data_IF_902352012266
#
_entry.id   IF_902352012266
#
_cell.length_a   1.000
_cell.length_b   1.000
_cell.length_c   1.000
_cell.angle_alpha   90.00
_cell.angle_beta   90.00
_cell.angle_gamma   90.00
#
_symmetry.space_group_name_H-M   'P 1'
#
loop_
_entity.id
_entity.type
_entity.pdbx_description
1 polymer ?
#
# COMPACT_ATOMS: atom_id res chain seq x y z
N UNK A 1 -25.80 -3.86 -23.83
CA UNK A 1 -25.89 -4.75 -24.25
C UNK A 1 -26.90 -4.89 -25.29
N UNK A 2 -26.74 -6.09 -26.32
CA UNK A 2 -27.71 -5.61 -27.33
C UNK A 2 -29.13 -6.02 -26.74
N UNK A 3 -29.81 -5.10 -27.60
CA UNK A 3 -31.36 -5.30 -27.15
C UNK A 3 -32.00 -6.43 -27.10
N UNK A 4 -31.56 -7.73 -27.80
CA UNK A 4 -31.98 -9.16 -27.67
C UNK A 4 -31.20 -9.81 -26.31
N UNK A 5 -30.30 -9.59 -25.98
CA UNK A 5 -30.06 -9.81 -24.28
C UNK A 5 -30.12 -8.91 -23.27
N UNK A 6 -30.78 -8.20 -23.99
CA UNK A 6 -31.60 -7.36 -22.43
C UNK A 6 -33.05 -7.79 -22.12
N UNK A 7 -33.72 -7.98 -22.96
CA UNK A 7 -35.10 -8.45 -23.39
C UNK A 7 -35.12 -10.03 -22.82
N UNK A 8 -33.69 -10.44 -23.40
CA UNK A 8 -33.79 -12.07 -23.04
C UNK A 8 -33.66 -12.17 -21.14
N UNK A 9 -32.51 -11.08 -20.71
CA UNK A 9 -32.64 -11.19 -19.02
C UNK A 9 -33.73 -10.81 -18.52
N UNK A 10 -34.47 -9.24 -18.98
CA UNK A 10 -35.39 -8.93 -18.31
C UNK A 10 -36.58 -10.08 -18.31
N UNK A 11 -37.01 -10.42 -19.31
CA UNK A 11 -38.18 -11.40 -19.50
C UNK A 11 -37.66 -12.74 -18.72
N UNK A 12 -36.68 -13.87 -18.69
CA UNK A 12 -36.36 -14.29 -17.60
C UNK A 12 -36.75 -14.37 -16.77
N UNK A 13 -35.67 -12.86 -15.33
CA UNK A 13 -35.91 -12.51 -14.43
C UNK A 13 -37.31 -12.10 -13.61
N UNK A 14 -37.98 -11.64 -14.74
CA UNK A 14 -39.77 -11.06 -14.61
C UNK A 14 -40.33 -12.66 -14.40
N UNK A 15 -40.75 -13.00 -15.33
CA UNK A 15 -40.93 -14.49 -15.50
C UNK A 15 -40.16 -15.74 -14.18
N UNK A 16 -39.34 -15.57 -13.40
CA UNK A 16 -38.75 -16.16 -12.75
C UNK A 16 -39.55 -15.56 -11.34
N UNK A 17 -39.67 -14.42 -11.20
CA UNK A 17 -40.72 -13.90 -9.87
C UNK A 17 -42.13 -13.75 -10.04
N UNK A 18 -42.40 -13.89 -11.45
CA UNK A 18 -44.01 -14.42 -11.28
C UNK A 18 -43.95 -15.86 -11.27
N UNK A 19 -43.21 -16.84 -11.09
CA UNK A 19 -43.19 -18.25 -11.57
C UNK A 19 -43.07 -18.74 -9.60
N UNK A 20 -42.40 -17.76 -9.20
CA UNK A 20 -42.22 -17.65 -7.72
C UNK A 20 -43.35 -17.09 -6.89
N UNK A 21 -43.79 -16.00 -6.90
CA UNK A 21 -45.12 -15.46 -6.57
C UNK A 21 -46.40 -16.59 -6.85
N UNK A 22 -46.41 -17.23 -8.27
CA UNK A 22 -47.48 -18.18 -8.39
C UNK A 22 -47.25 -19.63 -8.04
N UNK A 23 -45.77 -20.22 -7.26
CA UNK A 23 -45.83 -21.54 -6.58
C UNK A 23 -45.82 -21.31 -5.61
N UNK A 24 -45.91 -19.98 -4.50
CA UNK A 24 -45.90 -19.59 -2.89
C UNK A 24 -47.30 -19.61 -3.06
N UNK A 25 -48.23 -18.67 -4.20
CA UNK A 25 -49.77 -18.80 -3.95
C UNK A 25 -50.83 -20.29 -4.17
N UNK A 26 -49.59 -20.89 -5.00
CA UNK A 26 -50.30 -22.67 -5.35
C UNK A 26 -50.30 -23.60 -4.20
N UNK A 27 -49.38 -23.45 -3.25
CA UNK A 27 -48.78 -24.18 -2.20
C UNK A 27 -49.71 -23.75 -1.24
N UNK A 28 -50.56 -22.71 -1.11
CA UNK A 28 -51.14 -22.05 -0.02
C UNK A 28 -52.13 -22.63 -0.43
N UNK A 29 -53.19 -22.73 -1.52
CA UNK A 29 -54.41 -23.20 -1.40
C UNK A 29 -55.02 -24.23 -0.40
N UNK A 30 -54.47 -25.08 -0.63
CA UNK A 30 -54.68 -26.50 -0.11
C UNK A 30 -54.16 -25.99 1.39
N UNK A 31 -53.77 -25.49 2.30
CA UNK A 31 -53.12 -25.90 3.58
C UNK A 31 -54.90 -25.75 4.88
N UNK A 32 -53.98 -26.51 5.45
CA UNK A 32 -54.85 -26.35 6.80
C UNK A 32 -54.90 -25.01 7.53
N UNK A 33 -56.03 -24.48 8.07
CA UNK A 33 -56.66 -23.20 9.02
C UNK A 33 -55.17 -23.10 10.30
N UNK A 34 -54.97 -24.04 10.62
CA UNK A 34 -53.70 -24.39 11.99
C UNK A 34 -53.19 -25.60 11.66
N UNK A 35 -52.28 -25.39 12.97
CA UNK A 35 -51.09 -26.55 12.97
C UNK A 35 -51.95 -27.74 13.06
N UNK A 36 -51.58 -28.83 12.39
CA UNK A 36 -52.38 -30.19 12.72
C UNK A 36 -51.07 -31.59 13.19
N UNK A 37 -51.65 -32.22 13.74
CA UNK A 37 -50.77 -33.66 13.63
C UNK A 37 -51.12 -34.68 12.67
N UNK A 38 -51.64 -34.15 11.56
CA UNK A 38 -52.09 -35.30 10.62
C UNK A 38 -50.59 -35.53 9.47
N UNK A 39 -50.91 -36.36 9.33
CA UNK A 39 -49.59 -37.01 8.65
C UNK A 39 -50.01 -37.48 6.73
N UNK A 40 -49.20 -37.35 5.71
CA UNK A 40 -49.47 -37.89 4.55
C UNK A 40 -49.90 -39.08 4.66
N UNK A 41 -49.81 -39.87 5.13
CA UNK A 41 -49.92 -41.29 5.05
C UNK A 41 -49.03 -42.19 4.62
N UNK A 42 -47.90 -41.90 4.49
CA UNK A 42 -46.74 -42.21 4.02
C UNK A 42 -45.69 -42.58 4.63
N UNK A 43 -44.64 -43.32 5.10
CA UNK A 43 -43.77 -43.33 5.87
C UNK A 43 -42.61 -43.86 4.80
N UNK A 44 -41.70 -43.11 4.82
CA UNK A 44 -39.58 -43.60 4.16
C UNK A 44 -38.97 -43.52 5.55
N UNK A 45 -38.81 -44.47 5.60
CA UNK A 45 -37.16 -45.15 6.99
C UNK A 45 -37.98 -44.27 7.96
N UNK A 46 -39.29 -44.70 8.63
CA UNK A 46 -39.52 -44.78 9.72
C UNK A 46 -39.96 -43.00 9.87
N UNK A 47 -39.27 -42.03 9.11
CA UNK A 47 -40.35 -40.70 9.23
C UNK A 47 -41.15 -40.39 8.35
N UNK A 48 -42.51 -39.97 9.02
CA UNK A 48 -43.50 -39.40 8.10
C UNK A 48 -43.95 -37.69 8.44
N UNK A 49 -44.30 -37.48 7.66
CA UNK A 49 -44.17 -36.10 7.33
C UNK A 49 -45.71 -35.40 7.49
N UNK A 50 -45.48 -34.56 8.15
CA UNK A 50 -47.01 -33.24 8.67
C UNK A 50 -47.29 -32.38 7.55
N UNK A 51 -48.79 -32.50 7.53
CA UNK A 51 -49.66 -31.24 6.52
C UNK A 51 -49.77 -30.43 6.90
N UNK A 52 -48.99 -29.57 7.66
CA UNK A 52 -49.07 -28.42 8.12
C UNK A 52 -48.98 -26.95 7.29
N UNK A 53 -49.41 -25.87 7.64
CA UNK A 53 -49.73 -24.72 6.76
C UNK A 53 -48.48 -23.98 6.95
N UNK A 54 -47.94 -23.31 5.81
CA UNK A 54 -47.00 -22.82 6.08
C UNK A 54 -46.89 -21.65 7.25
N UNK A 55 -46.02 -21.44 7.89
CA UNK A 55 -46.09 -20.19 9.14
C UNK A 55 -46.01 -19.20 8.28
N UNK A 56 -47.11 -18.64 9.18
CA UNK A 56 -47.82 -17.01 8.66
C UNK A 56 -46.47 -15.97 8.61
N UNK A 57 -46.04 -15.75 9.65
CA UNK A 57 -44.57 -15.15 9.15
C UNK A 57 -43.63 -15.20 8.30
N UNK A 58 -43.30 -16.82 7.97
CA UNK A 58 -42.68 -17.08 6.71
C UNK A 58 -43.25 -16.74 5.28
N UNK A 59 -44.50 -17.02 5.32
CA UNK A 59 -44.69 -16.57 3.82
C UNK A 59 -45.18 -14.95 3.96
N UNK A 60 -45.35 -13.99 4.78
CA UNK A 60 -45.17 -12.95 4.84
C UNK A 60 -43.79 -12.47 4.63
N UNK A 61 -42.95 -13.11 5.10
CA UNK A 61 -41.43 -12.82 4.91
C UNK A 61 -40.68 -13.07 3.62
N UNK A 62 -41.20 -14.32 2.61
CA UNK A 62 -41.35 -14.40 1.40
C UNK A 62 -41.80 -13.29 0.56
N UNK A 63 -43.48 -12.77 0.65
CA UNK A 63 -43.83 -11.87 0.00
C UNK A 63 -42.78 -10.28 0.10
N UNK A 64 -42.71 -10.37 1.31
CA UNK A 64 -41.72 -9.28 1.52
C UNK A 64 -40.22 -9.03 0.69
N UNK A 65 -39.65 -10.11 0.67
CA UNK A 65 -38.70 -10.28 -0.15
C UNK A 65 -38.42 -10.26 -1.84
N UNK A 66 -39.97 -10.76 -2.26
CA UNK A 66 -40.56 -10.53 -3.38
C UNK A 66 -40.61 -9.16 -4.21
N UNK A 67 -41.58 -8.31 -3.08
CA UNK A 67 -41.72 -7.02 -3.25
C UNK A 67 -40.60 -6.34 -3.27
N UNK A 68 -39.31 -6.39 -2.44
CA UNK A 68 -38.26 -5.88 -2.43
C UNK A 68 -37.79 -6.32 -3.20
N UNK A 69 -37.10 -7.14 -3.80
CA UNK A 69 -36.45 -8.07 -5.11
C UNK A 69 -37.07 -7.21 -6.26
N UNK A 70 -38.52 -6.89 -6.33
CA UNK A 70 -39.31 -6.07 -7.76
C UNK A 70 -39.08 -4.80 -7.42
N UNK A 71 -38.83 -4.20 -6.36
CA UNK A 71 -38.41 -2.95 -6.21
C UNK A 71 -37.27 -2.25 -6.32
N UNK A 72 -36.59 -3.12 -5.68
CA UNK A 72 -34.77 -3.23 -5.88
C UNK A 72 -34.49 -3.09 -7.78
N UNK A 73 -35.21 -3.89 -8.59
CA UNK A 73 -34.86 -3.98 -9.68
C UNK A 73 -35.93 -3.02 -11.03
N UNK A 74 -36.61 -1.95 -9.89
CA UNK A 74 -37.11 -1.01 -10.58
C UNK A 74 -35.94 0.39 -10.55
N UNK A 75 -35.54 0.41 -9.34
CA UNK A 75 -34.82 1.19 -8.72
C UNK A 75 -33.16 1.36 -9.15
N UNK A 76 -32.98 -0.02 -9.41
CA UNK A 76 -31.78 -0.35 -9.87
C UNK A 76 -31.30 -0.95 -11.29
N UNK A 77 -30.10 -1.02 -11.85
CA UNK A 77 -29.83 -1.32 -13.26
C UNK A 77 -29.61 -3.20 -12.78
N UNK A 78 -30.30 -3.96 -13.48
CA UNK A 78 -30.28 -5.49 -13.12
C UNK A 78 -31.69 -6.22 -14.85
N UNK A 79 -32.49 -5.47 -14.80
CA UNK A 79 -33.17 -5.98 -15.78
C UNK A 79 -32.44 -5.49 -17.23
N UNK A 80 -31.65 -6.44 -17.81
CA UNK A 80 -30.78 -6.15 -19.63
C UNK A 80 -30.60 -4.39 -18.96
N UNK A 81 -30.98 -4.12 -19.89
CA UNK A 81 -30.22 -2.46 -20.52
C UNK A 81 -30.84 -1.49 -19.50
N UNK A 82 -32.05 -1.91 -18.71
CA UNK A 82 -32.79 -1.05 -17.77
C UNK A 82 -32.11 -0.16 -16.72
N UNK A 83 -31.73 0.77 -16.66
CA UNK A 83 -30.44 1.83 -15.55
C UNK A 83 -31.41 1.79 -14.58
N UNK A 84 -32.16 1.75 -13.70
CA UNK A 84 -33.19 1.82 -12.64
C UNK A 84 -33.48 3.32 -12.64
N UNK A 85 -34.37 3.85 -11.71
CA UNK A 85 -34.99 5.10 -11.63
C UNK A 85 -34.28 5.85 -10.02
N UNK A 86 -33.24 4.93 -9.18
CA UNK A 86 -33.06 6.30 -7.98
C UNK A 86 -32.46 7.20 -8.62
N UNK A 87 -33.27 8.30 -7.30
CA UNK A 87 -33.11 9.52 -7.30
C UNK A 87 -31.67 9.68 -6.83
N UNK A 88 -31.16 11.18 -7.63
CA UNK A 88 -29.74 11.77 -7.41
C UNK A 88 -28.50 10.82 -8.33
N UNK A 89 -28.89 10.07 -9.12
CA UNK A 89 -28.29 9.50 -10.55
C UNK A 89 -28.89 10.41 -11.69
N UNK A 90 -28.03 10.82 -12.21
CA UNK A 90 -28.46 11.53 -13.86
C UNK A 90 -29.29 10.68 -14.54
N UNK A 91 -28.58 9.47 -15.36
CA UNK A 91 -27.77 8.59 -15.96
C UNK A 91 -28.36 7.22 -15.62
N UNK A 92 -28.85 7.12 -14.09
CA UNK A 92 -29.35 5.64 -13.62
C UNK A 92 -28.05 5.57 -12.46
N UNK A 93 -28.52 4.70 -11.85
CA UNK A 93 -26.71 4.30 -10.98
C UNK A 93 -26.05 3.23 -11.62
N UNK A 94 -24.82 3.28 -11.46
CA UNK A 94 -23.41 2.29 -11.77
C UNK A 94 -22.35 2.47 -10.69
N UNK A 95 -22.27 1.43 -10.12
CA UNK A 95 -20.81 1.34 -9.11
C UNK A 95 -19.86 2.58 -9.67
N UNK A 96 -19.39 2.69 -11.20
CA UNK A 96 -18.60 3.91 -11.77
C UNK A 96 -19.28 5.24 -11.21
N UNK A 97 -20.62 5.40 -11.33
CA UNK A 97 -21.26 6.65 -11.09
C UNK A 97 -21.27 7.23 -9.41
N UNK A 98 -21.85 6.10 -8.68
CA UNK A 98 -21.11 5.94 -7.62
C UNK A 98 -19.88 6.13 -6.83
N UNK A 99 -19.29 5.91 -7.04
CA UNK A 99 -17.45 5.84 -6.88
C UNK A 99 -16.92 7.02 -7.58
N UNK A 100 -17.55 8.18 -8.45
CA UNK A 100 -17.33 8.87 -8.90
C UNK A 100 -17.66 10.21 -8.19
N UNK A 101 -19.08 9.86 -7.82
CA UNK A 101 -19.75 10.97 -6.90
C UNK A 101 -19.15 11.49 -5.11
N UNK A 102 -18.93 9.93 -4.80
CA UNK A 102 -17.96 9.93 -3.41
C UNK A 102 -16.83 10.65 -3.99
N UNK A 103 -15.90 10.23 -4.56
CA UNK A 103 -14.65 10.64 -4.94
C UNK A 103 -14.86 12.57 -5.12
N UNK A 104 -15.88 13.04 -6.05
CA UNK A 104 -15.69 14.54 -6.17
C UNK A 104 -16.62 14.87 -4.86
N UNK A 105 -17.03 14.33 -4.28
CA UNK A 105 -17.42 14.71 -2.36
C UNK A 105 -16.35 14.61 -2.15
N UNK A 106 -15.10 13.91 -2.04
CA UNK A 106 -13.75 13.78 -1.10
C UNK A 106 -12.94 14.89 -1.32
N UNK A 107 -13.21 15.20 -2.93
CA UNK A 107 -12.39 16.46 -3.20
C UNK A 107 -12.95 17.56 -3.19
N UNK A 108 -14.29 17.71 -2.86
CA UNK A 108 -14.41 18.75 -2.97
C UNK A 108 -14.06 19.46 -1.04
N UNK A 109 -14.03 17.67 -0.01
CA UNK A 109 -14.02 18.21 1.18
C UNK A 109 -12.57 18.88 1.88
N UNK A 110 -11.89 17.58 0.64
CA UNK A 110 -10.29 17.53 1.30
C UNK A 110 -9.26 17.97 0.03
N UNK A 111 -10.03 18.55 -0.81
CA UNK A 111 -8.66 19.22 -2.03
C UNK A 111 -8.48 20.48 -1.45
N UNK A 112 -9.47 21.54 -0.70
CA UNK A 112 -8.98 22.59 -0.15
C UNK A 112 -7.31 22.46 1.01
N UNK A 113 -7.72 21.62 1.65
CA UNK A 113 -6.77 20.89 2.34
C UNK A 113 -5.76 20.64 1.78
N UNK A 114 -5.82 19.85 1.00
CA UNK A 114 -4.37 19.26 0.13
C UNK A 114 -3.84 20.30 -0.74
N UNK A 115 -4.53 21.73 -1.45
CA UNK A 115 -4.25 22.44 -1.77
C UNK A 115 -3.22 23.53 -0.99
N UNK A 116 -3.87 24.14 -0.41
CA UNK A 116 -3.29 24.75 0.78
C UNK A 116 -1.66 24.34 1.06
N UNK A 117 -1.32 23.02 1.44
CA UNK A 117 -0.44 22.21 2.14
C UNK A 117 0.58 22.09 0.61
N UNK A 118 -0.10 21.58 -0.22
CA UNK A 118 0.66 21.74 -1.56
C UNK A 118 1.09 23.00 -2.36
N UNK A 119 0.60 24.07 -2.07
CA UNK A 119 1.06 25.48 -2.25
C UNK A 119 2.45 26.25 -1.35
N UNK A 120 2.45 25.76 0.41
CA UNK A 120 3.42 25.63 0.92
C UNK A 120 5.00 25.34 0.59
N UNK A 121 6.33 25.97 1.02
CA UNK A 121 7.15 25.12 1.54
C UNK A 121 7.29 24.16 2.25
N UNK A 122 8.05 23.13 1.39
CA UNK A 122 8.19 21.36 2.33
C UNK A 122 8.32 21.88 3.86
N UNK A 123 9.56 22.51 3.89
CA UNK A 123 9.83 22.96 5.68
C UNK A 123 8.87 23.31 6.53
N UNK A 124 7.75 24.63 5.98
CA UNK A 124 7.15 25.24 6.24
C UNK A 124 5.92 24.04 6.54
N UNK A 125 5.57 23.37 5.73
CA UNK A 125 4.34 22.38 5.92
C UNK A 125 4.74 21.10 7.06
N UNK A 126 6.19 20.90 7.50
CA UNK A 126 7.14 20.32 8.19
C UNK A 126 6.37 20.55 9.83
N UNK A 127 6.98 22.18 9.62
CA UNK A 127 5.73 22.89 11.13
C UNK A 127 4.66 22.76 11.52
N UNK A 128 3.57 22.36 10.50
CA UNK A 128 2.23 22.38 10.99
C UNK A 128 2.08 20.95 11.74
N UNK A 129 1.45 20.35 12.39
CA UNK A 129 0.97 19.66 13.23
C UNK A 129 -0.45 18.87 12.83
N UNK A 130 -0.95 19.25 12.28
CA UNK A 130 -2.17 19.09 11.46
C UNK A 130 -1.44 18.15 10.14
N UNK A 131 -0.95 18.68 9.48
CA UNK A 131 0.15 18.44 8.13
C UNK A 131 1.04 17.59 8.43
N UNK A 132 1.72 16.98 10.21
CA UNK A 132 2.39 16.24 10.22
C UNK A 132 1.74 14.74 10.72
N UNK A 133 0.04 15.16 11.11
CA UNK A 133 -0.54 13.72 11.45
C UNK A 133 -1.18 13.62 10.30
N UNK A 134 -1.27 14.34 9.38
CA UNK A 134 -1.43 13.60 7.71
C UNK A 134 -0.69 13.12 7.46
N UNK A 135 0.44 13.21 7.03
CA UNK A 135 1.70 12.68 6.74
C UNK A 135 1.91 11.07 7.27
N UNK A 136 1.97 11.12 8.72
CA UNK A 136 2.57 10.24 9.17
C UNK A 136 1.70 9.17 9.11
N UNK A 137 -0.01 9.70 9.05
CA UNK A 137 -1.34 8.26 8.28
C UNK A 137 -0.65 7.95 6.75
N UNK A 138 0.03 8.68 6.10
CA UNK A 138 -0.09 8.54 4.56
C UNK A 138 1.27 7.56 4.61
N UNK A 139 2.04 8.00 5.59
CA UNK A 139 3.67 7.17 5.72
C UNK A 139 3.11 5.36 6.33
N UNK A 140 2.10 5.41 7.13
CA UNK A 140 1.71 4.30 7.88
C UNK A 140 1.37 3.40 6.94
N UNK A 141 0.26 3.74 6.37
CA UNK A 141 0.02 3.19 4.88
C UNK A 141 0.64 2.56 4.04
N UNK A 142 1.56 3.76 3.26
CA UNK A 142 2.24 3.35 2.06
C UNK A 142 3.98 2.98 1.99
N UNK A 143 4.53 3.66 3.09
CA UNK A 143 6.07 4.00 3.27
C UNK A 143 6.06 2.65 4.65
N UNK A 144 5.30 2.49 5.56
CA UNK A 144 5.88 2.12 6.60
C UNK A 144 6.18 0.76 6.47
N UNK A 145 5.74 -0.52 5.09
CA UNK A 145 5.99 -2.00 5.09
C UNK A 145 7.28 -2.34 4.42
N UNK A 146 8.26 -0.64 4.21
CA UNK A 146 9.55 -0.72 4.13
C UNK A 146 10.56 -0.53 4.92
N UNK A 147 10.03 1.27 5.31
CA UNK A 147 11.12 1.82 6.15
C UNK A 147 10.39 1.61 7.45
N UNK A 148 9.78 0.72 8.26
CA UNK A 148 9.44 0.22 9.38
C UNK A 148 8.38 1.28 9.74
N UNK A 149 7.30 1.18 10.75
CA UNK A 149 6.48 1.45 11.37
C UNK A 149 7.14 2.89 12.08
N UNK A 150 8.21 2.96 12.58
CA UNK A 150 8.72 4.09 13.17
C UNK A 150 9.71 4.54 12.18
N UNK A 151 9.91 4.65 11.31
CA UNK A 151 10.63 4.97 9.91
C UNK A 151 11.73 4.55 10.41
N UNK A 152 12.29 3.93 11.04
CA UNK A 152 13.91 3.49 11.47
C UNK A 152 14.71 2.66 10.14
N UNK A 153 13.60 1.84 9.16
CA UNK A 153 14.49 1.35 8.23
C UNK A 153 14.30 -0.22 8.71
N UNK A 154 15.03 -1.32 7.79
CA UNK A 154 15.63 -2.37 8.02
C UNK A 154 16.43 -2.84 7.16
N UNK A 155 17.08 -4.06 7.26
CA UNK A 155 18.22 -4.28 6.26
C UNK A 155 17.53 -4.33 4.76
N UNK A 156 18.10 -3.50 3.81
CA UNK A 156 18.28 -3.55 2.89
C UNK A 156 17.26 -1.86 2.53
N UNK A 157 16.64 -1.68 3.59
CA UNK A 157 15.81 -0.38 3.77
C UNK A 157 16.07 0.75 4.20
N UNK A 158 16.77 2.17 4.11
CA UNK A 158 17.17 3.04 4.88
C UNK A 158 15.69 3.69 6.12
N UNK A 159 16.96 4.06 7.54
CA UNK A 159 16.53 4.88 8.19
C UNK A 159 16.14 6.43 7.84
N UNK A 160 14.82 6.49 7.99
CA UNK A 160 14.65 8.12 7.62
C UNK A 160 14.60 8.95 8.79
N UNK A 161 14.58 8.33 9.84
CA UNK A 161 14.85 9.79 10.95
C UNK A 161 16.32 9.96 11.54
N UNK A 162 17.61 9.61 11.13
CA UNK A 162 18.82 9.93 11.08
C UNK A 162 18.89 10.68 9.88
N UNK A 163 20.12 11.93 10.37
CA UNK A 163 21.31 12.89 9.69
C UNK A 163 21.91 12.20 8.01
N UNK A 164 21.61 10.82 7.80
CA UNK A 164 22.32 9.88 6.90
C UNK A 164 21.52 9.89 5.85
N UNK A 165 21.49 10.94 4.81
CA UNK A 165 20.96 11.12 4.02
C UNK A 165 22.00 10.52 2.54
N UNK A 166 21.67 8.88 1.82
CA UNK A 166 22.00 8.56 0.62
C UNK A 166 21.81 9.53 -0.77
N UNK A 167 20.73 10.02 -1.58
CA UNK A 167 20.36 11.17 -2.22
C UNK A 167 20.72 12.90 -1.77
N UNK A 168 20.89 13.08 -0.16
CA UNK A 168 20.53 14.26 0.23
C UNK A 168 19.46 14.50 0.80
N UNK A 169 19.80 14.87 2.01
CA UNK A 169 18.18 15.44 2.79
C UNK A 169 17.54 16.73 2.79
N UNK A 170 17.79 17.60 1.56
CA UNK A 170 17.32 18.76 1.56
C UNK A 170 15.75 18.12 1.22
N UNK A 171 15.07 19.05 1.15
CA UNK A 171 13.22 19.20 1.72
C UNK A 171 13.04 18.64 0.10
N UNK A 172 13.47 19.41 -1.07
CA UNK A 172 13.10 19.45 -2.61
C UNK A 172 13.54 18.10 -2.68
N UNK A 173 14.98 17.31 -2.06
CA UNK A 173 16.03 16.23 -2.74
C UNK A 173 15.01 15.13 -1.97
N UNK A 174 14.45 15.49 -0.89
CA UNK A 174 13.47 13.96 -0.28
C UNK A 174 12.36 14.03 -0.85
N UNK A 175 11.47 14.66 -1.46
CA UNK A 175 10.34 15.31 -2.22
C UNK A 175 10.25 14.82 -3.57
N UNK A 176 11.86 15.28 -4.46
CA UNK A 176 12.31 14.63 -5.33
C UNK A 176 12.17 12.71 -5.46
N UNK A 177 12.87 12.58 -4.66
CA UNK A 177 13.26 11.07 -4.29
C UNK A 177 11.60 9.96 -3.84
N UNK A 178 10.82 10.97 -3.18
CA UNK A 178 9.70 10.20 -3.01
C UNK A 178 8.92 10.13 -4.37
N UNK A 179 8.87 11.18 -5.56
CA UNK A 179 8.10 11.52 -6.27
C UNK A 179 8.46 10.50 -7.43
N UNK A 180 9.93 10.67 -7.58
CA UNK A 180 10.15 9.92 -8.60
C UNK A 180 10.87 8.79 -8.42
N UNK A 181 11.20 8.48 -7.47
CA UNK A 181 11.98 7.11 -6.87
C UNK A 181 13.18 7.45 -7.33
N UNK A 182 13.99 6.21 -6.84
CA UNK A 182 15.53 6.21 -6.82
C UNK A 182 15.43 4.88 -7.35
N UNK A 183 17.07 4.90 -7.88
CA UNK A 183 17.85 3.61 -8.31
C UNK A 183 19.51 3.74 -7.63
N UNK A 184 19.99 3.13 -6.32
CA UNK A 184 21.25 2.96 -6.11
C UNK A 184 21.85 2.12 -6.89
N UNK A 185 22.62 2.28 -7.52
CA UNK A 185 23.60 0.95 -8.28
C UNK A 185 24.62 0.90 -8.05
N UNK A 186 25.23 -0.60 -6.85
CA UNK A 186 26.80 -0.62 -6.86
C UNK A 186 27.17 -1.75 -7.83
N UNK A 187 28.18 -1.94 -8.80
CA UNK A 187 28.54 -2.59 -9.80
C UNK A 187 29.51 -3.82 -8.39
N UNK A 188 28.98 -5.20 -8.92
CA UNK A 188 29.59 -6.02 -8.80
C UNK A 188 31.20 -5.97 -9.09
N UNK A 189 32.58 -6.39 -7.98
CA UNK A 189 34.01 -5.67 -7.61
C UNK A 189 34.49 -7.25 -7.82
N UNK A 190 33.77 -8.48 -7.70
CA UNK A 190 34.42 -9.65 -7.83
C UNK A 190 35.51 -10.02 -8.89
N UNK A 191 35.09 -9.88 -9.96
CA UNK A 191 35.46 -10.21 -11.37
C UNK A 191 37.00 -9.21 -11.79
N UNK A 192 36.91 -8.26 -11.10
CA UNK A 192 37.76 -6.76 -11.37
C UNK A 192 38.79 -6.90 -10.46
N UNK A 193 38.60 -6.91 -8.77
CA UNK A 193 39.87 -6.88 -7.38
C UNK A 193 39.66 -8.04 -7.22
N UNK A 194 39.44 -9.42 -7.90
CA UNK A 194 39.85 -11.05 -7.10
C UNK A 194 39.11 -10.90 -5.51
N UNK A 195 38.82 -11.77 -5.00
CA UNK A 195 38.31 -12.31 -3.53
C UNK A 195 39.54 -11.86 -2.86
N UNK A 196 40.45 -11.68 -2.83
CA UNK A 196 42.03 -10.97 -2.07
C UNK A 196 41.73 -9.57 -2.03
N UNK A 197 41.13 -8.93 -3.08
CA UNK A 197 40.73 -7.47 -3.41
C UNK A 197 39.43 -7.00 -2.54
N UNK A 198 38.25 -8.09 -2.64
CA UNK A 198 37.36 -7.59 -2.01
C UNK A 198 37.19 -7.74 -0.48
N UNK A 199 38.19 -8.78 -0.14
CA UNK A 199 38.69 -8.89 1.27
C UNK A 199 39.52 -7.29 1.64
N UNK A 200 41.08 -7.18 1.16
CA UNK A 200 41.54 -5.92 1.04
C UNK A 200 40.77 -4.67 1.42
N UNK A 201 39.69 -4.41 0.44
CA UNK A 201 38.78 -2.88 0.30
C UNK A 201 37.76 -3.20 1.88
N UNK A 202 37.01 -3.96 2.26
CA UNK A 202 36.68 -4.50 2.87
C UNK A 202 37.23 -4.16 4.35
N UNK A 203 38.46 -4.50 4.15
CA UNK A 203 38.80 -4.49 5.64
C UNK A 203 39.37 -2.82 5.75
N UNK A 204 39.76 -2.00 4.91
CA UNK A 204 40.25 -0.53 4.62
C UNK A 204 38.84 0.42 5.02
N UNK A 205 37.65 -0.37 4.37
CA UNK A 205 36.60 0.61 5.08
C UNK A 205 36.16 0.48 6.89
N UNK A 206 36.35 -0.95 7.00
CA UNK A 206 36.10 -1.33 8.40
C UNK A 206 36.83 -0.66 9.34
N UNK A 207 38.43 -0.78 9.15
CA UNK A 207 39.39 -0.28 9.99
C UNK A 207 39.47 1.07 9.64
N UNK A 208 39.71 1.69 8.19
CA UNK A 208 40.67 3.20 8.12
C UNK A 208 39.20 3.92 8.19
N UNK A 209 38.25 3.53 7.48
CA UNK A 209 36.84 4.83 7.53
C UNK A 209 35.74 5.08 8.37
N UNK A 210 35.90 3.65 9.34
CA UNK A 210 35.11 3.43 10.11
C UNK A 210 35.62 3.27 11.49
N UNK A 211 37.09 2.75 11.71
CA UNK A 211 37.78 2.93 12.50
C UNK A 211 37.59 1.30 14.21
N UNK A 212 36.72 0.31 13.03
CA UNK A 212 36.47 -1.13 13.77
C UNK A 212 38.11 -1.56 13.19
N UNK A 213 38.30 -2.45 14.39
CA UNK A 213 39.03 -3.24 14.06
C UNK A 213 39.19 -5.05 13.41
N UNK A 214 39.98 -5.26 12.56
CA UNK A 214 39.79 -6.60 11.72
C UNK A 214 39.17 -7.62 12.97
N UNK A 215 38.39 -8.87 12.35
CA UNK A 215 38.27 -10.32 13.29
C UNK A 215 39.20 -11.01 13.24
N UNK A 216 39.89 -11.90 14.10
CA UNK A 216 40.97 -12.53 14.20
C UNK A 216 40.69 -13.33 13.09
N UNK A 217 42.17 -14.34 12.36
CA UNK A 217 42.28 -15.15 11.60
C UNK A 217 41.75 -14.29 10.39
N UNK A 218 41.47 -13.07 10.02
CA UNK A 218 41.06 -12.91 8.33
C UNK A 218 42.77 -12.48 7.63
N UNK A 219 42.74 -12.99 6.76
CA UNK A 219 44.07 -12.31 6.08
C UNK A 219 43.30 -11.70 4.92
N UNK A 220 43.62 -10.23 5.54
CA UNK A 220 43.65 -9.02 4.84
C UNK A 220 44.29 -7.55 4.69
N UNK A 221 44.62 -7.18 4.05
CA UNK A 221 45.34 -6.04 3.87
C UNK A 221 45.17 -4.60 3.65
N UNK A 222 44.59 -4.18 4.87
CA UNK A 222 44.25 -2.43 4.61
C UNK A 222 44.60 -1.71 3.95
N UNK A 223 46.34 -1.58 3.56
CA UNK A 223 46.81 -0.74 2.94
C UNK A 223 46.59 -1.32 1.44
N UNK A 224 46.76 -2.31 1.13
CA UNK A 224 46.31 -2.72 -0.45
C UNK A 224 44.64 -2.33 -0.57
N UNK A 225 43.84 -2.36 0.38
CA UNK A 225 42.65 -2.15 0.60
C UNK A 225 42.49 -0.44 0.04
N UNK A 226 42.95 0.14 0.51
CA UNK A 226 43.08 2.06 -0.26
C UNK A 226 43.58 2.06 -1.08
N UNK A 227 44.66 1.17 -1.67
CA UNK A 227 44.77 1.69 -3.19
C UNK A 227 43.85 1.02 -4.27
N UNK A 228 43.62 0.07 -4.03
CA UNK A 228 42.16 -0.28 -4.43
C UNK A 228 40.82 0.59 -4.63
N UNK A 229 40.35 1.24 -3.59
CA UNK A 229 39.34 1.57 -3.04
C UNK A 229 40.07 3.00 -3.63
N UNK A 230 40.89 3.56 -3.95
CA UNK A 230 41.74 4.88 -4.54
C UNK A 230 41.38 4.55 -6.30
N UNK A 231 41.65 3.67 -6.66
CA UNK A 231 41.69 2.99 -7.89
C UNK A 231 39.87 3.11 -8.60
N UNK A 232 39.41 2.64 -7.94
CA UNK A 232 37.90 2.20 -8.46
C UNK A 232 36.74 2.70 -7.23
N UNK A 233 37.03 2.68 -6.22
CA UNK A 233 35.48 3.51 -5.24
C UNK A 233 35.82 4.70 -5.06
N UNK A 234 36.74 5.37 -5.29
CA UNK A 234 36.51 6.85 -5.10
C UNK A 234 35.61 7.73 -5.98
N UNK A 235 35.69 7.36 -7.31
CA UNK A 235 34.51 7.93 -8.56
C UNK A 235 33.33 8.37 -7.77
N UNK A 236 32.62 7.24 -6.50
CA UNK A 236 31.24 7.30 -6.22
C UNK A 236 31.25 7.88 -5.17
N UNK A 237 32.43 7.32 -4.23
CA UNK A 237 32.24 7.53 -2.45
C UNK A 237 33.12 8.41 -2.13
N UNK A 238 34.03 9.29 -3.10
CA UNK A 238 34.53 10.54 -2.78
C UNK A 238 36.17 9.81 -1.92
N UNK A 239 37.36 10.23 -1.86
CA UNK A 239 38.40 10.27 -1.29
C UNK A 239 38.70 9.85 0.09
N UNK A 240 37.63 10.46 0.98
CA UNK A 240 37.32 10.43 2.11
C UNK A 240 36.58 8.98 2.55
N UNK A 241 35.48 8.80 1.33
CA UNK A 241 34.81 7.65 1.64
C UNK A 241 33.26 8.58 2.12
N UNK A 242 32.85 9.95 1.95
CA UNK A 242 32.10 10.19 2.35
C UNK A 242 30.45 10.37 1.26
N UNK A 243 30.68 9.38 0.66
CA UNK A 243 29.97 9.89 -0.60
C UNK A 243 29.10 10.66 -1.52
N UNK A 244 28.47 10.30 -2.26
CA UNK A 244 28.19 11.02 -3.34
C UNK A 244 26.46 11.42 -3.02
N UNK A 245 25.64 12.44 -2.88
CA UNK A 245 24.37 12.22 -3.69
C UNK A 245 24.13 12.20 -4.44
N UNK A 246 24.20 12.63 -5.53
CA UNK A 246 24.58 12.77 -7.00
C UNK A 246 24.47 11.04 -7.58
N UNK A 247 25.29 9.95 -6.87
CA UNK A 247 25.04 8.53 -7.51
C UNK A 247 24.34 7.77 -6.40
N UNK A 248 23.38 8.41 -5.28
CA UNK A 248 23.36 7.72 -4.16
C UNK A 248 23.88 7.06 -3.33
N UNK A 249 25.05 7.52 -3.16
CA UNK A 249 26.77 6.60 -2.79
C UNK A 249 26.83 6.95 -1.41
N UNK A 250 26.26 6.37 -0.49
CA UNK A 250 26.43 6.59 0.88
C UNK A 250 27.66 6.72 1.50
N UNK A 251 27.53 7.34 2.54
CA UNK A 251 28.85 8.03 3.92
C UNK A 251 29.62 6.73 4.00
N UNK A 252 30.45 5.87 3.77
CA UNK A 252 31.42 5.15 4.33
C UNK A 252 32.20 5.17 5.93
N UNK A 253 31.99 6.42 6.06
CA UNK A 253 32.40 6.78 7.71
C UNK A 253 31.37 6.50 8.68
N UNK A 254 30.47 6.24 8.21
CA UNK A 254 28.77 5.87 9.17
C UNK A 254 28.70 4.85 9.21
N UNK A 255 28.87 4.17 9.79
CA UNK A 255 28.27 2.55 9.51
C UNK A 255 27.01 2.02 9.90
N UNK A 256 26.63 2.94 11.13
CA UNK A 256 25.41 2.94 11.60
C UNK A 256 24.09 3.12 10.64
N UNK A 257 23.99 3.83 9.21
CA UNK A 257 23.56 3.95 8.15
C UNK A 257 23.38 2.81 7.30
N UNK A 258 24.58 2.11 7.51
CA UNK A 258 24.48 1.05 6.32
C UNK A 258 23.21 0.22 5.96
N UNK A 259 22.61 -0.04 5.00
CA UNK A 259 21.21 -0.71 4.74
C UNK A 259 21.19 -2.01 4.51
N UNK A 260 22.63 -2.25 4.36
CA UNK A 260 23.11 -3.72 4.32
C UNK A 260 24.08 -4.57 4.92
N UNK A 261 24.10 -3.64 6.31
CA UNK A 261 24.96 -4.58 7.36
C UNK A 261 26.46 -3.92 7.31
N UNK A 262 27.03 -3.88 8.16
CA UNK A 262 28.77 -3.31 8.62
C UNK A 262 29.49 -4.53 9.11
N UNK A 263 29.08 -5.66 9.03
CA UNK A 263 30.49 -6.77 9.44
C UNK A 263 31.22 -6.78 8.50
N UNK A 264 32.71 -7.22 8.72
CA UNK A 264 33.29 -7.86 7.75
C UNK A 264 33.09 -8.83 6.49
N UNK A 265 32.13 -9.78 6.73
CA UNK A 265 31.45 -10.38 5.58
C UNK A 265 30.19 -9.88 5.02
N UNK A 266 29.74 -8.99 4.96
CA UNK A 266 28.51 -7.89 4.49
C UNK A 266 29.48 -7.17 3.65
N UNK A 267 30.45 -6.63 4.29
CA UNK A 267 31.09 -5.92 3.45
C UNK A 267 31.67 -6.26 2.20
N UNK A 268 32.20 -8.02 2.51
CA UNK A 268 32.81 -8.51 1.35
C UNK A 268 31.39 -8.58 0.13
N UNK A 269 30.58 -9.37 0.90
CA UNK A 269 29.67 -9.75 0.21
C UNK A 269 29.22 -8.27 -0.70
N UNK A 270 29.01 -7.36 -0.54
CA UNK A 270 28.27 -5.82 -0.99
C UNK A 270 29.31 -5.51 -1.82
N UNK A 271 30.81 -5.41 -1.61
CA UNK A 271 31.42 -5.43 -2.81
C UNK A 271 31.85 -6.31 -3.76
N UNK A 272 31.86 -7.54 -3.58
CA UNK A 272 32.01 -8.51 -4.29
C UNK A 272 30.33 -8.91 -5.29
N UNK A 273 28.76 -8.59 -4.86
CA UNK A 273 28.02 -9.03 -5.70
C UNK A 273 27.87 -7.86 -6.26
N UNK A 274 27.65 -6.29 -5.85
CA UNK A 274 27.02 -5.19 -5.86
C UNK A 274 25.80 -5.25 -5.16
N UNK A 275 25.09 -4.13 -5.47
CA UNK A 275 23.92 -3.82 -4.56
C UNK A 275 23.04 -3.37 -6.07
N UNK A 276 21.58 -3.32 -5.68
CA UNK A 276 21.04 -2.61 -6.65
C UNK A 276 19.53 -2.05 -5.99
N UNK A 277 19.58 -1.32 -5.17
CA UNK A 277 18.49 -0.43 -4.50
C UNK A 277 17.46 0.02 -5.30
N UNK A 278 16.21 -0.31 -4.81
CA UNK A 278 14.96 0.74 -5.47
C UNK A 278 14.41 1.31 -4.59
N UNK A 279 13.85 2.67 -4.58
CA UNK A 279 12.62 3.45 -4.04
C UNK A 279 11.78 3.56 -5.19
N UNK A 280 10.63 3.19 -4.69
CA UNK A 280 9.58 2.95 -6.04
C UNK A 280 8.82 4.52 -5.86
N UNK A 281 8.83 5.05 -7.48
CA UNK A 281 8.24 6.37 -7.69
C UNK A 281 6.47 6.69 -6.89
N UNK A 282 6.40 7.22 -6.09
CA UNK A 282 4.77 7.21 -5.59
C UNK A 282 4.33 8.40 -6.34
N UNK A 283 4.49 9.41 -7.87
CA UNK A 283 3.90 10.24 -8.62
C UNK A 283 2.57 9.64 -8.92
N UNK A 284 3.01 8.55 -9.83
CA UNK A 284 1.75 7.73 -10.53
C UNK A 284 0.15 7.22 -9.30
N UNK A 285 0.75 6.47 -8.04
CA UNK A 285 0.08 6.50 -6.46
C UNK A 285 -0.87 7.31 -5.87
N UNK A 286 0.20 8.32 -5.43
CA UNK A 286 -0.02 9.10 -4.50
C UNK A 286 -0.17 10.86 -5.15
N UNK A 287 0.02 11.21 -6.01
CA UNK A 287 0.13 12.54 -6.61
C UNK A 287 0.96 13.56 -5.94
N UNK A 288 0.85 14.95 -6.53
CA UNK A 288 1.78 15.49 -5.63
C UNK A 288 1.14 15.82 -4.51
N UNK A 289 0.23 15.77 -4.04
CA UNK A 289 -0.42 16.98 -3.16
C UNK A 289 0.13 15.83 -1.68
N UNK A 290 0.04 14.51 -1.31
CA UNK A 290 0.68 13.29 -1.07
C UNK A 290 2.26 13.36 -0.70
N UNK A 291 2.27 13.15 -2.30
CA UNK A 291 3.88 13.20 -1.86
C UNK A 291 4.41 14.30 -1.09
N UNK A 292 4.05 15.41 -1.50
CA UNK A 292 4.54 16.76 -0.68
C UNK A 292 4.11 16.97 0.76
N UNK A 293 3.23 16.71 1.38
CA UNK A 293 3.27 16.37 3.17
C UNK A 293 3.81 14.81 2.96
N UNK A 294 3.63 13.89 2.46
CA UNK A 294 5.18 12.50 2.76
C UNK A 294 6.46 13.32 2.71
N UNK A 295 7.09 14.08 2.06
CA UNK A 295 8.09 14.44 2.12
C UNK A 295 8.42 15.64 2.91
N UNK A 296 7.37 16.55 3.56
CA UNK A 296 7.38 17.01 5.04
C UNK A 296 7.32 16.11 6.44
N UNK A 297 6.37 14.91 6.26
CA UNK A 297 6.71 14.41 7.32
C UNK A 297 8.06 13.65 7.46
N UNK A 298 8.68 13.16 6.49
CA UNK A 298 10.25 12.10 6.68
C UNK A 298 10.99 13.93 6.70
N UNK A 299 11.44 14.61 6.05
CA UNK A 299 11.65 15.85 6.47
C UNK A 299 11.68 15.96 8.06
N UNK A 300 10.55 16.11 8.75
CA UNK A 300 10.42 16.44 9.87
C UNK A 300 10.72 15.50 10.84
N UNK A 301 10.84 13.85 10.45
CA UNK A 301 11.53 13.12 11.41
C UNK A 301 13.26 13.14 11.90
N UNK A 302 13.64 13.54 10.81
CA UNK A 302 15.02 14.12 10.96
C UNK A 302 15.45 15.43 11.98
N UNK A 303 14.29 16.20 12.00
CA UNK A 303 14.11 17.69 12.64
C UNK A 303 14.01 17.37 13.93
N UNK A 304 13.52 16.15 14.54
CA UNK A 304 13.19 15.99 15.94
C UNK A 304 14.17 15.81 17.04
N UNK A 305 15.57 15.55 16.59
CA UNK A 305 16.50 15.97 17.42
C UNK A 305 17.11 17.46 18.09
N UNK A 306 16.53 18.30 17.42
CA UNK A 306 16.09 19.95 18.29
C UNK A 306 14.97 19.55 18.77
N UNK A 307 14.54 18.83 19.79
CA UNK A 307 14.35 19.65 21.23
C UNK A 307 13.04 19.91 21.00
N UNK A 308 11.95 19.24 20.66
CA UNK A 308 10.82 18.56 21.09
C UNK A 308 9.48 17.54 20.82
N UNK A 309 9.96 16.87 21.64
CA UNK A 309 9.35 15.30 21.50
C UNK A 309 7.43 16.01 21.01
N UNK A 310 7.32 15.61 20.03
CA UNK A 310 5.44 15.96 19.64
C UNK A 310 5.10 14.47 20.39
N UNK A 311 4.47 14.69 21.95
CA UNK A 311 3.50 13.85 22.66
C UNK A 311 2.75 13.29 22.10
N UNK A 312 2.90 11.94 21.80
CA UNK A 312 1.46 11.48 21.14
C UNK A 312 -0.04 11.53 22.44
N UNK A 313 -0.96 12.28 22.27
CA UNK A 313 -2.35 12.09 22.71
C UNK A 313 -3.51 11.97 21.68
#
# INVERSE_FOLDING_TARGET
MTTFWSTYVSVLTIGSLIGLAWLLLSTRKGQSNNTTDQTMGHSFDGIEEYDNPLPKWWFWLFVGTLVFGAGYLVLYPGLGNWRGILPGYENGWTGANEWQKEMEKADAKFGPIFAKYAAMPVEEVAKDPQALKMGGRLFASNCSVCHGSDAKGAYGFPNLTDQDWRWGGEPETIKASIMNGRHGVMPAWAEVIGEQGVADVAAFVLTNLDGRSLPEGVKADPAKGKELFASNCVACHGPEGKGTPAMGAPNLTHPQAFIYGSSFAQLQQTIRYGRQGQMPAQADIQGNDKVHLLAAYVYSLSQSDTGEKLTAQ
#
